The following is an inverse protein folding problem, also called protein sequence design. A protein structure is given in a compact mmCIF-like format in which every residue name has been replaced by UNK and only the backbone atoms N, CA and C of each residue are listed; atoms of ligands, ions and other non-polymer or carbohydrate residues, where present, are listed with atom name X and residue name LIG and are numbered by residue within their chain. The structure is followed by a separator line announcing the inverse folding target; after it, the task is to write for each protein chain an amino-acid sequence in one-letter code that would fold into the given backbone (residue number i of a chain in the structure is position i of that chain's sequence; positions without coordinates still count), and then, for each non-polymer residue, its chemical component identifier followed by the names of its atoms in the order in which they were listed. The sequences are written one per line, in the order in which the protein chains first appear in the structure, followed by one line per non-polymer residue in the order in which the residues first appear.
data_IF_492034335842
#
_entry.id   IF_492034335842
#
_cell.length_a   1.000
_cell.length_b   1.000
_cell.length_c   1.000
_cell.angle_alpha   90.00
_cell.angle_beta   90.00
_cell.angle_gamma   90.00
#
_symmetry.space_group_name_H-M   'P 1'
#
loop_
_entity.id
_entity.type
_entity.pdbx_description
1 polymer ?
#
# COMPACT_ATOMS: atom_id res chain seq x y z
N UNK A 1 24.35 -7.96 -13.29
CA UNK A 1 22.92 -7.44 -13.52
C UNK A 1 22.80 -6.25 -13.21
N UNK A 2 21.89 -5.38 -13.20
CA UNK A 2 22.20 -4.22 -13.03
C UNK A 2 21.41 -4.19 -11.80
N UNK A 3 22.00 -3.10 -10.38
CA UNK A 3 21.57 -3.23 -9.26
C UNK A 3 20.39 -2.31 -9.77
N UNK A 4 19.15 -2.68 -8.45
CA UNK A 4 17.77 -2.20 -8.34
C UNK A 4 17.71 -1.23 -7.24
N UNK A 5 17.52 0.37 -8.01
CA UNK A 5 16.98 1.22 -6.76
C UNK A 5 15.54 1.15 -6.97
N UNK A 6 15.25 0.89 -5.31
CA UNK A 6 13.29 1.06 -5.62
C UNK A 6 13.29 2.71 -4.22
N UNK A 7 12.69 3.78 -4.98
CA UNK A 7 12.46 4.76 -4.22
C UNK A 7 10.76 5.24 -3.93
N UNK A 8 10.47 5.20 -2.72
CA UNK A 8 9.10 5.30 -2.32
C UNK A 8 8.73 5.92 -1.67
N UNK A 9 7.45 6.63 -2.18
CA UNK A 9 6.84 7.74 -1.44
C UNK A 9 5.87 7.62 -0.56
N UNK A 10 6.41 7.43 0.98
CA UNK A 10 5.87 6.91 2.12
C UNK A 10 4.64 7.70 2.40
N UNK A 11 4.75 9.45 2.33
CA UNK A 11 3.36 9.80 2.89
C UNK A 11 2.48 9.78 1.74
N UNK A 12 2.39 9.59 0.55
CA UNK A 12 1.55 8.97 -0.31
C UNK A 12 1.13 7.92 0.07
N UNK A 13 1.84 6.99 0.15
CA UNK A 13 1.90 5.21 0.74
C UNK A 13 0.93 5.87 2.06
N UNK A 14 1.13 6.31 2.91
CA UNK A 14 0.54 6.57 3.94
C UNK A 14 -0.81 6.74 3.85
N UNK A 15 -1.08 7.96 3.33
CA UNK A 15 -2.60 8.87 2.89
C UNK A 15 -3.56 7.32 2.24
N UNK A 16 -2.76 7.06 1.41
CA UNK A 16 -3.60 6.28 0.62
C UNK A 16 -3.96 4.47 1.53
N UNK A 17 -3.05 4.60 1.83
CA UNK A 17 -3.15 3.28 3.34
C UNK A 17 -4.64 3.58 4.13
N UNK A 18 -4.66 4.87 4.53
CA UNK A 18 -5.44 5.09 5.76
C UNK A 18 -6.62 5.11 4.71
N UNK A 19 -6.91 5.96 3.99
CA UNK A 19 -7.93 5.76 2.71
C UNK A 19 -8.42 4.43 2.32
N UNK A 20 -8.10 3.39 2.14
CA UNK A 20 -8.33 2.11 1.89
C UNK A 20 -9.20 1.80 2.56
N UNK A 21 -8.91 1.92 4.24
CA UNK A 21 -10.27 1.13 5.05
C UNK A 21 -10.93 2.19 6.00
N UNK A 22 -11.10 3.37 4.96
CA UNK A 22 -12.37 4.57 5.35
C UNK A 22 -13.48 3.60 5.65
N UNK A 23 -13.95 2.79 4.37
CA UNK A 23 -15.26 2.25 4.49
C UNK A 23 -15.51 1.30 6.03
N UNK A 24 -14.34 0.80 6.39
CA UNK A 24 -13.99 -0.52 7.61
C UNK A 24 -12.72 -0.55 8.06
N UNK A 25 -12.25 1.09 9.26
CA UNK A 25 -11.51 1.17 9.66
C UNK A 25 -10.74 0.12 10.35
N UNK A 26 -9.52 -0.26 10.74
CA UNK A 26 -9.06 -1.25 11.32
C UNK A 26 -8.81 -0.50 12.80
N UNK A 27 -9.33 -1.29 14.08
CA UNK A 27 -8.83 -0.32 15.19
C UNK A 27 -8.32 -1.47 16.60
N UNK A 28 -7.63 -1.51 17.18
CA UNK A 28 -6.93 -2.14 17.95
C UNK A 28 -8.18 -2.35 19.09
N UNK A 29 -7.79 -3.33 20.36
CA UNK A 29 -8.62 -2.25 21.54
C UNK A 29 -8.66 -1.81 22.23
N UNK A 30 -7.75 -0.98 21.89
CA UNK A 30 -7.49 0.58 22.71
C UNK A 30 -8.42 1.57 21.78
N UNK A 31 -8.89 0.62 20.76
CA UNK A 31 -9.72 1.84 20.22
C UNK A 31 -8.85 2.88 18.76
N UNK A 32 -7.45 2.99 19.03
CA UNK A 32 -6.76 3.08 18.13
C UNK A 32 -6.81 3.00 16.60
N UNK A 33 -7.11 3.57 15.50
CA UNK A 33 -7.27 3.56 14.70
C UNK A 33 -5.84 2.94 13.84
N UNK A 34 -5.28 1.89 12.99
CA UNK A 34 -4.07 1.24 12.58
C UNK A 34 -4.15 1.00 11.01
N UNK A 35 -5.48 0.91 10.32
CA UNK A 35 -5.15 1.30 9.40
C UNK A 35 -4.42 1.50 7.89
N UNK A 36 -3.67 2.91 8.42
CA UNK A 36 -2.52 3.65 8.12
C UNK A 36 -1.55 2.56 7.76
N UNK A 37 -0.83 2.47 9.15
CA UNK A 37 0.25 1.18 9.30
C UNK A 37 0.19 0.34 8.55
N UNK A 38 -0.66 -0.86 9.04
CA UNK A 38 -1.42 -2.22 8.26
C UNK A 38 -1.61 -2.07 6.83
N UNK A 39 -1.92 -0.92 6.10
CA UNK A 39 -1.88 -1.00 4.76
C UNK A 39 -0.87 -0.80 4.30
N UNK A 40 0.01 0.17 4.49
CA UNK A 40 1.41 0.66 4.43
C UNK A 40 2.38 -0.53 4.25
N UNK A 41 2.35 -1.10 5.44
CA UNK A 41 3.57 -2.47 5.74
C UNK A 41 2.80 -3.39 4.44
N UNK A 42 1.60 -3.81 4.54
CA UNK A 42 1.05 -5.00 3.21
C UNK A 42 1.82 -4.29 1.94
N UNK A 43 1.57 -2.82 1.59
CA UNK A 43 1.75 -2.30 0.41
C UNK A 43 3.42 -2.68 0.15
N UNK A 44 4.07 -2.54 1.10
CA UNK A 44 5.56 -2.26 1.21
C UNK A 44 6.11 -3.85 0.65
N UNK A 45 5.68 -4.66 1.70
CA UNK A 45 6.14 -5.95 1.61
C UNK A 45 5.90 -5.88 0.24
N UNK A 46 4.78 -5.96 -0.57
CA UNK A 46 4.64 -6.90 -1.44
C UNK A 46 5.51 -6.21 -2.98
N UNK A 47 5.19 -4.58 -2.43
CA UNK A 47 6.75 -3.78 -3.85
C UNK A 47 7.76 -4.35 -3.59
N UNK A 48 8.36 -4.37 -2.31
CA UNK A 48 9.49 -4.68 -2.29
C UNK A 48 10.05 -6.43 -2.56
N UNK A 49 8.59 -7.35 -2.34
CA UNK A 49 8.49 -8.92 -2.91
C UNK A 49 8.68 -8.42 -4.54
N UNK A 50 7.67 -7.83 -5.09
CA UNK A 50 7.63 -7.33 -6.53
C UNK A 50 9.09 -7.16 -7.81
N UNK A 51 9.88 -6.05 -6.47
CA UNK A 51 10.57 -5.44 -7.14
C UNK A 51 12.42 -6.26 -7.15
N UNK A 52 12.25 -6.40 -5.62
CA UNK A 52 13.61 -7.32 -4.89
C UNK A 52 15.11 -6.70 -5.00
N UNK A 53 14.46 -5.27 -4.64
CA UNK A 53 15.44 -4.12 -4.63
C UNK A 53 17.09 -4.37 -4.27
N UNK A 54 18.19 -4.11 -4.32
CA UNK A 54 19.28 -4.03 -4.39
C UNK A 54 19.28 -2.69 -2.88
N UNK A 55 18.76 -1.64 -3.11
CA UNK A 55 18.53 -0.32 -2.31
C UNK A 55 17.50 0.01 -2.68
N UNK A 56 16.84 0.68 -1.48
CA UNK A 56 15.47 1.03 -1.03
C UNK A 56 15.72 2.48 0.05
N UNK A 57 14.70 3.54 0.02
CA UNK A 57 14.27 4.45 -0.02
C UNK A 57 13.54 5.07 0.47
N UNK A 58 12.53 5.80 1.51
CA UNK A 58 11.17 5.65 1.42
C UNK A 58 11.14 7.57 1.98
N UNK A 59 11.20 8.42 1.32
CA UNK A 59 10.84 9.87 1.28
C UNK A 59 9.38 10.20 2.23
N UNK A 60 9.27 10.94 2.99
CA UNK A 60 8.31 11.10 4.10
C UNK A 60 8.64 12.96 3.60
N UNK A 61 7.17 13.70 3.53
CA UNK A 61 6.92 15.07 4.09
C UNK A 61 6.93 15.55 5.42
N UNK A 62 7.82 16.35 5.30
CA UNK A 62 7.89 17.14 6.68
C UNK A 62 6.32 18.14 6.62
N UNK A 63 5.84 18.67 7.61
CA UNK A 63 4.77 19.61 8.56
C UNK A 63 5.87 21.02 7.92
N UNK A 64 6.87 21.38 7.38
CA UNK A 64 7.14 22.93 7.48
C UNK A 64 6.99 23.11 6.18
N UNK A 65 6.86 24.48 5.94
CA UNK A 65 6.91 25.04 4.65
C UNK A 65 7.91 24.64 3.79
N UNK A 66 7.96 24.39 2.38
CA UNK A 66 9.13 24.70 1.47
C UNK A 66 9.34 25.51 0.67
N UNK A 67 10.54 25.45 -0.16
CA UNK A 67 10.32 26.99 -0.98
C UNK A 67 9.42 26.68 -1.86
N UNK A 68 8.39 25.87 -2.61
CA UNK A 68 7.38 26.14 -3.29
C UNK A 68 6.32 27.08 -2.27
N UNK A 69 6.07 27.11 -1.32
CA UNK A 69 5.28 28.40 -0.07
C UNK A 69 5.91 29.64 -0.92
N UNK A 70 7.11 29.98 -0.73
CA UNK A 70 7.84 31.61 -1.02
C UNK A 70 7.81 31.85 -2.45
N UNK A 71 7.35 30.88 -3.45
CA UNK A 71 7.09 30.92 -4.83
C UNK A 71 5.56 31.25 -4.90
N UNK A 72 4.70 30.65 -4.15
CA UNK A 72 3.32 30.64 -4.48
C UNK A 72 2.73 30.46 -3.27
N UNK A 73 2.22 31.62 -2.17
CA UNK A 73 1.29 31.38 -0.75
C UNK A 73 0.13 30.50 -0.76
N UNK A 74 -0.56 30.53 -1.94
CA UNK A 74 -1.54 29.02 -1.83
C UNK A 74 -1.25 28.05 -2.28
N UNK A 75 0.03 27.65 -2.79
CA UNK A 75 0.30 26.67 -2.67
C UNK A 75 -0.29 25.46 -1.85
N UNK A 76 -0.85 24.40 -2.24
CA UNK A 76 -1.54 23.02 -0.90
C UNK A 76 -2.34 23.57 0.07
N UNK A 77 -2.49 25.11 -0.39
CA UNK A 77 -3.60 25.99 0.88
C UNK A 77 -4.82 25.23 1.30
N UNK A 78 -5.74 24.34 -0.15
CA UNK A 78 -6.66 23.80 -0.20
C UNK A 78 -6.41 22.48 0.81
N UNK A 79 -5.05 21.74 0.67
CA UNK A 79 -5.44 20.37 0.91
C UNK A 79 -5.83 20.39 2.31
N UNK A 80 -6.56 19.35 2.40
CA UNK A 80 -7.30 18.97 3.54
C UNK A 80 -6.31 18.94 4.40
N UNK A 81 -6.28 19.42 5.82
CA UNK A 81 -5.22 18.58 7.47
C UNK A 81 -4.99 17.40 7.09
N UNK A 82 -4.18 16.61 7.70
CA UNK A 82 -3.97 15.89 8.11
C UNK A 82 -5.26 15.32 8.75
N UNK A 83 -5.64 14.12 8.36
CA UNK A 83 -7.01 13.27 9.53
C UNK A 83 -6.09 13.35 11.01
N UNK A 84 -7.08 13.57 12.07
CA UNK A 84 -6.45 13.47 13.14
C UNK A 84 -6.22 12.06 13.69
N UNK A 85 -7.02 10.90 12.56
CA UNK A 85 -6.48 9.73 12.90
C UNK A 85 -5.72 8.93 12.28
N UNK A 86 -4.72 10.05 11.20
CA UNK A 86 -3.77 9.41 11.11
C UNK A 86 -2.05 9.93 11.04
N UNK A 87 -1.91 11.05 11.84
CA UNK A 87 -1.28 11.74 12.68
C UNK A 87 -0.35 10.96 13.19
N UNK A 88 -1.19 10.35 14.62
CA UNK A 88 -0.47 9.15 15.16
C UNK A 88 0.27 8.14 14.94
N UNK A 89 -0.36 7.53 13.14
CA UNK A 89 0.33 6.26 12.69
C UNK A 89 1.19 6.96 12.13
N UNK A 90 2.05 7.85 11.69
CA UNK A 90 3.30 8.44 11.06
C UNK A 90 4.33 8.35 12.01
N UNK A 91 4.22 7.93 13.25
CA UNK A 91 5.72 7.75 13.76
C UNK A 91 5.89 6.33 13.85
N UNK A 92 4.86 5.69 13.57
CA UNK A 92 4.75 4.00 13.73
C UNK A 92 5.09 3.31 12.18
N UNK A 93 4.60 4.12 11.67
CA UNK A 93 5.34 4.00 10.03
C UNK A 93 6.29 4.17 10.09
N UNK A 94 6.94 5.16 10.89
CA UNK A 94 8.68 5.11 10.63
C UNK A 94 9.26 3.84 11.31
N UNK A 95 8.80 3.96 12.89
CA UNK A 95 9.13 2.54 13.55
C UNK A 95 9.16 1.44 12.63
N UNK A 96 8.44 1.04 12.10
CA UNK A 96 8.32 -0.17 11.29
C UNK A 96 9.46 -0.01 10.10
N UNK A 97 9.19 0.99 9.08
CA UNK A 97 10.31 1.32 8.25
C UNK A 97 12.05 1.34 8.63
N UNK A 98 12.40 2.01 9.76
CA UNK A 98 13.64 1.30 10.43
C UNK A 98 13.36 -0.07 10.83
N UNK A 99 12.50 -0.75 11.55
CA UNK A 99 12.88 -1.83 12.12
C UNK A 99 12.69 -3.07 11.08
N UNK A 100 12.31 -2.43 9.65
CA UNK A 100 12.82 -3.51 8.18
C UNK A 100 13.92 -3.23 7.65
N UNK A 101 15.17 -2.39 8.39
CA UNK A 101 16.25 -2.33 8.24
C UNK A 101 16.43 -1.53 6.58
N UNK A 102 14.79 -0.15 6.15
CA UNK A 102 15.12 0.47 5.39
C UNK A 102 15.34 2.16 5.80
N UNK A 103 16.23 2.82 4.76
CA UNK A 103 16.02 4.02 5.48
C UNK A 103 15.10 4.99 5.22
N UNK A 104 14.92 5.69 6.11
CA UNK A 104 13.68 6.68 6.04
C UNK A 104 14.77 8.54 5.65
N UNK A 105 13.96 8.91 4.71
CA UNK A 105 14.44 9.87 3.62
C UNK A 105 13.42 11.60 3.73
N UNK A 106 13.89 12.10 5.31
CA UNK A 106 13.56 13.41 5.13
C UNK A 106 14.17 14.65 5.22
N UNK A 107 13.88 15.97 4.94
CA UNK A 107 14.80 17.03 4.43
C UNK A 107 14.59 17.98 4.72
N UNK A 108 14.58 19.43 5.74
CA UNK A 108 14.05 20.38 5.73
C UNK A 108 13.77 20.90 4.49
N UNK A 109 12.34 21.84 4.40
CA UNK A 109 12.52 22.76 2.91
C UNK A 109 12.15 21.73 2.08
N UNK A 110 12.05 20.51 2.00
CA UNK A 110 12.10 19.63 0.59
C UNK A 110 10.91 18.89 0.75
N UNK A 111 10.53 18.65 -0.46
CA UNK A 111 8.77 17.57 -0.63
C UNK A 111 10.25 15.90 -0.94
N UNK A 112 9.14 15.13 -0.41
CA UNK A 112 9.14 13.86 -0.24
C UNK A 112 9.51 13.80 -2.48
N UNK A 113 8.95 14.08 -2.88
CA UNK A 113 9.11 14.14 -4.56
C UNK A 113 10.74 14.82 -4.89
N UNK A 114 11.08 15.83 -4.24
CA UNK A 114 12.28 16.36 -4.45
C UNK A 114 13.59 16.22 -3.96
N UNK A 115 13.22 14.69 -2.91
CA UNK A 115 14.33 14.17 -2.50
C UNK A 115 14.24 13.10 -4.06
N UNK A 116 13.31 12.15 -3.89
CA UNK A 116 12.56 11.02 -4.90
C UNK A 116 13.67 11.16 -6.00
N UNK A 117 13.00 12.61 -6.97
CA UNK A 117 13.66 13.02 -8.04
C UNK A 117 15.24 13.50 -7.97
N UNK A 118 16.12 13.65 -6.87
CA UNK A 118 17.44 13.46 -7.09
C UNK A 118 18.31 12.93 -6.77
N UNK A 119 17.57 11.81 -6.16
CA UNK A 119 17.99 9.87 -5.66
C UNK A 119 18.05 9.50 -6.82
N UNK A 120 16.69 9.92 -8.01
CA UNK A 120 16.21 8.88 -9.08
C UNK A 120 17.12 9.23 -9.96
N UNK A 121 17.80 10.61 -10.13
CA UNK A 121 18.75 11.07 -11.49
C UNK A 121 20.12 10.65 -11.14
N UNK A 122 20.30 10.44 -9.47
CA UNK A 122 21.54 10.17 -9.58
C UNK A 122 21.98 8.49 -9.80
N UNK A 123 20.63 7.52 -9.22
CA UNK A 123 20.89 6.25 -9.52
C UNK A 123 20.76 5.97 -11.23
N UNK A 124 20.07 6.71 -11.86
CA UNK A 124 20.20 6.68 -13.14
C UNK A 124 21.68 7.02 -14.01
N UNK A 125 22.31 8.29 -13.31
CA UNK A 125 23.33 7.96 -13.67
C UNK A 125 24.64 7.07 -13.52
N UNK A 126 23.97 6.62 -12.05
CA UNK A 126 25.23 5.58 -11.51
C UNK A 126 25.22 4.25 -12.54
N UNK A 127 24.10 4.07 -13.32
CA UNK A 127 23.58 2.97 -14.07
C UNK A 127 22.53 2.17 -13.11
N UNK A 128 21.92 2.50 -12.39
CA UNK A 128 21.04 1.66 -11.38
C UNK A 128 19.65 1.55 -12.20
N UNK A 129 18.75 0.46 -12.42
CA UNK A 129 17.70 0.02 -12.35
C UNK A 129 16.58 0.71 -11.43
N UNK A 130 16.16 1.82 -11.85
CA UNK A 130 15.47 2.81 -10.58
C UNK A 130 13.63 2.61 -10.98
N UNK A 131 13.35 2.36 -9.87
CA UNK A 131 11.77 2.11 -9.74
C UNK A 131 11.12 2.94 -8.66
N UNK A 132 10.55 3.86 -9.24
CA UNK A 132 9.60 4.90 -8.14
C UNK A 132 8.48 4.45 -8.25
N UNK A 133 7.84 3.99 -6.45
CA UNK A 133 6.53 3.67 -6.37
C UNK A 133 5.70 4.68 -5.42
N UNK A 134 5.19 5.17 -6.51
CA UNK A 134 4.19 6.44 -6.26
C UNK A 134 2.78 6.70 -6.21
N UNK A 135 2.12 7.37 -5.88
CA UNK A 135 0.49 7.73 -6.72
C UNK A 135 0.44 9.27 -7.49
N UNK A 136 1.59 9.77 -6.87
CA UNK A 136 1.85 11.63 -7.40
C UNK A 136 2.11 11.19 -8.99
N UNK A 137 1.63 11.84 -9.61
CA UNK A 137 1.46 12.46 -11.37
C UNK A 137 3.05 13.50 -11.41
N UNK A 138 3.03 14.27 -10.49
CA UNK A 138 4.39 15.10 -11.06
C UNK A 138 5.53 14.33 -11.42
N UNK A 139 5.52 13.31 -10.45
CA UNK A 139 6.65 12.23 -10.74
C UNK A 139 7.10 11.77 -11.94
N UNK A 140 5.91 12.02 -12.75
CA UNK A 140 5.87 11.09 -13.92
C UNK A 140 6.41 11.73 -15.12
N UNK A 141 7.14 13.09 -14.55
CA UNK A 141 8.34 14.05 -15.60
C UNK A 141 9.99 12.99 -15.01
N UNK A 142 9.95 11.84 -14.67
CA UNK A 142 11.14 11.20 -14.00
C UNK A 142 11.17 10.11 -15.24
N UNK A 143 10.47 9.74 -15.91
CA UNK A 143 10.21 8.72 -16.02
C UNK A 143 11.28 8.03 -17.86
N UNK A 144 12.15 7.24 -17.51
CA UNK A 144 13.48 7.19 -18.94
C UNK A 144 13.23 5.99 -18.87
N UNK A 145 14.33 5.53 -20.13
CA UNK A 145 14.63 3.98 -20.72
C UNK A 145 15.08 3.33 -18.74
N UNK A 146 15.85 3.91 -17.63
CA UNK A 146 16.15 3.66 -16.64
C UNK A 146 15.48 3.79 -15.99
N UNK A 147 14.47 4.60 -15.56
CA UNK A 147 13.67 4.50 -14.46
C UNK A 147 12.20 4.63 -14.49
N UNK A 148 11.70 3.55 -13.81
CA UNK A 148 9.67 3.73 -13.96
C UNK A 148 9.13 3.77 -12.91
N UNK A 149 7.90 3.89 -13.05
CA UNK A 149 7.26 3.89 -12.03
C UNK A 149 6.34 3.02 -11.56
N UNK A 150 6.35 2.88 -10.64
CA UNK A 150 5.22 1.35 -9.75
C UNK A 150 4.12 2.03 -9.23
N UNK A 151 3.10 1.86 -9.86
CA UNK A 151 1.47 2.19 -8.94
C UNK A 151 0.55 1.02 -8.72
N UNK A 152 0.32 0.74 -7.84
CA UNK A 152 -0.87 -0.35 -6.92
C UNK A 152 -2.15 0.71 -7.08
N UNK A 153 -2.84 -0.49 -8.00
CA UNK A 153 -4.63 -0.06 -8.04
C UNK A 153 -5.17 -1.21 -7.62
N UNK A 154 -6.48 -0.90 -7.29
CA UNK A 154 -7.64 -2.11 -7.12
C UNK A 154 -7.24 -3.35 -7.75
N UNK A 155 -7.23 -2.95 -9.24
CA UNK A 155 -7.24 -4.23 -10.41
C UNK A 155 -5.50 -5.00 -10.49
N UNK A 156 -4.59 -4.29 -9.63
CA UNK A 156 -3.10 -4.82 -9.48
C UNK A 156 -2.13 -3.55 -10.35
N UNK A 157 -1.32 -4.42 -10.61
CA UNK A 157 -0.03 -3.02 -11.04
C UNK A 157 0.02 -2.55 -12.07
N UNK A 158 0.43 -1.57 -11.81
CA UNK A 158 0.26 -0.44 -13.24
C UNK A 158 2.17 0.10 -13.15
N UNK A 159 2.64 -0.39 -14.11
CA UNK A 159 3.81 0.41 -14.69
C UNK A 159 4.02 1.28 -15.80
N UNK A 160 4.89 2.44 -15.37
CA UNK A 160 5.24 3.38 -16.36
C UNK A 160 6.44 3.43 -16.41
N UNK A 161 6.44 3.52 -17.87
CA UNK A 161 7.05 3.94 -18.88
C UNK A 161 7.25 5.06 -19.64
N UNK A 162 7.95 5.36 -20.42
CA UNK A 162 8.36 6.18 -21.50
C UNK A 162 6.92 6.23 -22.57
N UNK A 163 6.51 4.97 -23.27
CA UNK A 163 5.56 4.78 -23.62
C UNK A 163 4.24 4.83 -22.92
N UNK A 164 4.12 4.27 -22.03
CA UNK A 164 2.61 4.22 -21.28
C UNK A 164 2.45 5.42 -20.47
N UNK A 165 3.70 6.93 -20.04
CA UNK A 165 3.11 8.12 -19.96
C UNK A 165 2.68 8.54 -21.56
N UNK A 166 3.61 8.28 -22.40
CA UNK A 166 3.36 9.12 -23.52
C UNK A 166 1.28 8.77 -23.92
N UNK A 167 0.93 7.58 -23.85
CA UNK A 167 -0.18 6.98 -24.26
C UNK A 167 -1.39 7.70 -22.90
N UNK A 168 -0.61 7.60 -21.57
CA UNK A 168 -1.83 8.49 -20.88
C UNK A 168 -1.94 9.72 -20.95
N UNK A 169 -1.18 10.77 -21.03
CA UNK A 169 -0.75 11.83 -20.82
C UNK A 169 -1.02 12.49 -22.37
N UNK A 170 -0.59 11.86 -23.01
CA UNK A 170 -0.54 12.57 -24.96
C UNK A 170 0.95 13.61 -25.29
N UNK A 171 1.72 12.93 -23.93
CA UNK A 171 2.98 13.95 -24.12
C UNK A 171 4.26 13.02 -23.45
N UNK A 172 5.45 13.13 -23.78
CA UNK A 172 6.69 12.30 -23.13
C UNK A 172 6.97 12.78 -21.67
N UNK A 173 7.66 11.88 -20.97
CA UNK A 173 7.61 12.47 -19.20
C UNK A 173 8.31 14.13 -19.40
N UNK A 174 9.16 14.70 -20.38
CA UNK A 174 9.86 15.35 -19.96
C UNK A 174 8.88 16.72 -20.43
N UNK A 175 7.99 16.55 -20.98
CA UNK A 175 6.88 17.66 -21.06
C UNK A 175 5.83 17.32 -19.87
N UNK A 176 5.78 16.52 -19.06
CA UNK A 176 4.69 16.57 -17.78
C UNK A 176 4.70 17.92 -17.12
N UNK A 177 5.78 18.71 -16.85
CA UNK A 177 5.96 20.00 -16.20
C UNK A 177 4.81 21.15 -17.29
N UNK A 178 4.85 21.34 -18.26
CA UNK A 178 4.66 21.57 -19.33
C UNK A 178 3.18 21.81 -19.35
N UNK A 179 2.71 20.30 -19.22
CA UNK A 179 1.28 19.92 -19.54
C UNK A 179 0.66 20.28 -18.13
N UNK A 180 1.27 19.95 -16.45
CA UNK A 180 0.28 20.35 -15.26
C UNK A 180 0.24 21.46 -15.25
N UNK A 181 1.62 22.61 -15.66
CA UNK A 181 1.72 24.28 -15.61
C UNK A 181 0.52 24.44 -16.69
N UNK A 182 0.28 24.17 -17.43
CA UNK A 182 -1.51 24.27 -18.65
C UNK A 182 -2.40 24.17 -18.31
N UNK A 183 -2.90 22.85 -17.60
CA UNK A 183 -3.85 22.17 -17.65
C UNK A 183 -4.12 22.80 -16.20
N UNK A 184 -3.28 22.97 -15.24
CA UNK A 184 -3.27 23.26 -13.70
C UNK A 184 -3.81 21.79 -12.98
N UNK A 185 -3.37 22.05 -11.32
CA UNK A 185 -3.30 21.30 -10.72
C UNK A 185 -4.03 21.31 -9.67
N UNK A 186 -5.57 20.60 -9.52
CA UNK A 186 -6.30 20.97 -8.01
C UNK A 186 -6.35 19.84 -7.25
N UNK A 187 -5.35 19.23 -6.94
CA UNK A 187 -4.67 18.58 -5.49
C UNK A 187 -3.36 19.29 -5.12
N UNK A 188 -2.97 20.15 -6.33
CA UNK A 188 -2.14 21.03 -5.32
C UNK A 188 -2.70 22.22 -5.51
N UNK A 189 -3.02 23.08 -6.07
CA UNK A 189 -4.04 24.07 -6.04
C UNK A 189 -3.13 25.04 -6.94
N UNK A 190 -2.21 24.31 -7.80
CA UNK A 190 -1.78 24.90 -9.20
C UNK A 190 -2.61 25.48 -10.01
N UNK A 191 -3.07 26.63 -10.42
CA UNK A 191 -3.59 27.66 -11.53
C UNK A 191 -3.50 27.05 -12.47
N UNK A 192 -3.95 26.49 -13.64
CA UNK A 192 -3.65 26.16 -14.86
C UNK A 192 -4.90 27.32 -15.86
N UNK A 193 -4.19 27.15 -16.97
CA UNK A 193 -5.18 27.94 -18.13
C UNK A 193 -6.52 27.66 -18.21
N UNK A 194 -7.64 28.57 -18.07
CA UNK A 194 -8.89 28.78 -18.18
C UNK A 194 -9.74 28.19 -19.55
N UNK A 195 -10.11 26.54 -19.11
CA UNK A 195 -10.63 25.82 -20.80
C UNK A 195 -9.40 24.62 -20.71
N UNK A 196 -8.27 25.20 -20.46
CA UNK A 196 -7.08 23.78 -21.15
C UNK A 196 -7.16 22.56 -19.75
N UNK A 197 -7.47 21.64 -20.15
CA UNK A 197 -7.32 20.63 -19.60
C UNK A 197 -5.97 19.55 -20.15
N UNK A 198 -5.93 17.94 -19.66
CA UNK A 198 -4.80 17.30 -19.91
C UNK A 198 -4.90 17.50 -21.77
N UNK A 199 -5.79 17.13 -22.55
CA UNK A 199 -6.36 16.73 -23.61
C UNK A 199 -5.55 18.06 -23.69
N UNK A 200 -6.34 19.34 -24.19
CA UNK A 200 -6.09 20.28 -24.88
C UNK A 200 -4.22 20.80 -24.72
N UNK A 201 -4.12 20.88 -23.27
CA UNK A 201 -2.55 21.36 -22.70
C UNK A 201 -1.50 19.91 -24.15
N UNK A 202 -1.71 18.70 -23.91
CA UNK A 202 -1.09 18.08 -24.86
C UNK A 202 -1.22 18.19 -26.33
N UNK A 203 -2.42 18.64 -26.82
CA UNK A 203 -2.51 19.30 -27.96
C UNK A 203 -1.50 20.76 -28.57
N UNK A 204 -1.57 21.65 -27.35
CA UNK A 204 -1.01 22.77 -27.29
C UNK A 204 0.34 22.95 -27.52
N UNK A 205 1.04 21.17 -26.36
CA UNK A 205 2.55 21.54 -26.84
C UNK A 205 2.99 20.41 -27.96
N UNK A 206 1.87 19.34 -28.15
CA UNK A 206 2.34 19.03 -29.96
C UNK A 206 2.30 20.13 -30.98
N UNK A 207 1.58 21.03 -30.70
CA UNK A 207 1.76 22.28 -31.54
C UNK A 207 2.69 23.43 -32.00
N UNK A 208 3.01 23.46 -30.48
CA UNK A 208 3.84 24.92 -30.18
C UNK A 208 5.18 24.59 -29.12
N UNK A 209 5.34 22.95 -28.86
CA UNK A 209 6.45 23.12 -28.64
C UNK A 209 6.44 22.69 -26.93
N UNK A 210 6.54 23.65 -26.18
CA UNK A 210 6.75 23.91 -24.65
C UNK A 210 5.93 25.12 -24.03
N UNK A 211 5.68 24.93 -22.68
CA UNK A 211 4.92 26.07 -21.97
C UNK A 211 5.46 27.19 -22.24
N UNK A 212 7.04 27.49 -22.34
CA UNK A 212 7.98 28.32 -22.58
C UNK A 212 8.56 28.59 -23.67
N UNK A 213 8.04 27.82 -25.03
CA UNK A 213 8.14 28.79 -26.01
C UNK A 213 6.45 29.53 -26.19
N UNK A 214 5.59 29.34 -25.76
CA UNK A 214 4.34 29.66 -25.79
C UNK A 214 4.09 30.91 -24.96
N UNK A 215 4.96 31.05 -24.27
CA UNK A 215 5.18 32.18 -23.06
C UNK A 215 5.77 33.47 -24.03
N UNK A 216 7.42 32.56 -24.81
CA UNK A 216 8.30 33.60 -25.36
C UNK A 216 7.70 34.32 -26.39
N UNK A 217 6.86 33.52 -27.06
CA UNK A 217 6.19 33.90 -28.73
C UNK A 217 4.47 33.51 -28.75
N UNK A 218 3.81 34.26 -27.93
CA UNK A 218 2.51 33.97 -27.79
C UNK A 218 2.00 34.18 -29.27
N UNK A 219 2.43 34.98 -29.65
CA UNK A 219 2.00 35.45 -31.26
C UNK A 219 1.74 34.24 -32.15
N UNK A 220 1.95 33.22 -31.80
CA UNK A 220 2.33 31.86 -33.01
C UNK A 220 0.82 30.92 -32.33
N UNK A 221 0.46 31.64 -30.98
CA UNK A 221 -0.93 30.41 -30.78
C UNK A 221 -2.02 31.44 -31.49
N UNK A 222 -2.95 30.32 -31.98
CA UNK A 222 -4.39 30.31 -33.02
C UNK A 222 -5.09 30.73 -32.08
N UNK A 223 -5.23 29.77 -30.55
CA UNK A 223 -6.11 30.09 -29.35
C UNK A 223 -6.60 31.69 -29.44
N UNK A 224 -6.90 32.27 -29.89
CA UNK A 224 -6.98 33.97 -28.82
C UNK A 224 -7.18 34.10 -27.51
N UNK A 225 -7.98 33.08 -27.01
CA UNK A 225 -8.60 33.23 -25.47
C UNK A 225 -7.03 32.54 -24.52
N UNK A 226 -6.58 31.83 -25.46
CA UNK A 226 -5.14 30.87 -24.14
C UNK A 226 -4.03 32.39 -24.36
N UNK A 227 -3.75 32.36 -26.05
CA UNK A 227 -2.93 33.38 -26.07
C UNK A 227 -3.11 35.18 -25.52
N UNK A 228 -4.45 35.45 -24.90
CA UNK A 228 -4.68 36.53 -24.37
C UNK A 228 -4.43 36.01 -23.03
N UNK A 229 -4.59 35.00 -22.60
CA UNK A 229 -4.64 34.39 -21.02
C UNK A 229 -3.12 34.69 -21.08
N UNK A 230 -2.26 34.01 -21.45
CA UNK A 230 -1.05 33.67 -21.66
C UNK A 230 -0.01 35.37 -21.41
N UNK A 231 -0.55 36.23 -22.43
CA UNK A 231 0.13 37.69 -22.05
C UNK A 231 -0.14 38.03 -20.86
N UNK A 232 -1.72 37.85 -20.52
CA UNK A 232 -1.71 38.79 -19.86
C UNK A 232 -1.49 38.50 -17.60
N UNK A 233 -1.36 36.74 -18.06
CA UNK A 233 -0.77 35.94 -16.99
C UNK A 233 0.33 35.43 -17.10
N UNK A 234 1.82 35.82 -17.81
CA UNK A 234 2.84 35.27 -18.03
C UNK A 234 3.16 34.78 -16.37
N UNK A 235 3.53 35.53 -15.38
CA UNK A 235 3.92 35.95 -14.22
C UNK A 235 3.39 34.21 -13.55
N UNK A 236 1.94 34.24 -13.62
CA UNK A 236 1.01 33.05 -13.11
C UNK A 236 1.70 31.72 -13.94
N UNK A 237 1.82 31.83 -15.30
CA UNK A 237 2.00 30.47 -15.65
C UNK A 237 3.46 29.80 -15.81
N UNK A 238 4.47 31.13 -15.24
CA UNK A 238 5.60 30.25 -15.07
C UNK A 238 5.74 30.29 -13.95
N UNK A 239 5.02 30.38 -12.70
CA UNK A 239 5.11 30.45 -11.53
C UNK A 239 4.49 29.24 -11.19
N UNK A 240 3.47 28.46 -11.74
CA UNK A 240 2.61 27.52 -11.98
C UNK A 240 3.82 26.24 -12.54
N UNK A 241 4.52 26.92 -13.67
CA UNK A 241 5.49 25.80 -14.09
C UNK A 241 7.14 25.68 -13.24
N UNK A 242 6.97 26.34 -12.35
CA UNK A 242 8.11 26.25 -11.51
C UNK A 242 7.89 25.84 -10.12
N UNK A 243 6.00 25.58 -10.02
CA UNK A 243 5.89 24.39 -8.98
C UNK A 243 6.04 23.14 -9.18
N UNK A 244 5.99 22.75 -10.50
CA UNK A 244 5.15 21.56 -11.02
C UNK A 244 6.94 20.93 -11.49
N UNK A 245 7.47 21.50 -11.57
CA UNK A 245 9.14 21.35 -12.30
C UNK A 245 9.98 20.58 -10.83
N UNK A 246 10.37 19.93 -11.10
CA UNK A 246 11.36 19.09 -9.85
C UNK A 246 12.25 19.30 -10.60
N UNK A 247 13.62 19.91 -9.52
CA UNK A 247 14.94 19.84 -9.88
C UNK A 247 15.41 19.66 -9.09
N UNK A 248 16.65 18.69 -9.07
CA UNK A 248 17.59 18.35 -8.58
C UNK A 248 18.16 19.04 -7.11
N UNK A 249 18.15 18.94 -6.08
CA UNK A 249 18.40 19.50 -4.51
C UNK A 249 19.63 18.87 -3.85
N UNK A 250 20.16 19.64 -2.80
CA UNK A 250 21.05 19.52 -1.94
C UNK A 250 20.38 18.49 -0.97
N UNK A 251 20.24 17.37 -0.76
CA UNK A 251 20.59 15.98 0.14
C UNK A 251 21.69 15.96 0.65
N UNK A 252 21.17 15.19 2.01
CA UNK A 252 22.01 14.88 3.57
C UNK A 252 22.19 13.15 3.21
N UNK A 253 21.98 12.61 1.58
CA UNK A 253 21.55 10.98 1.65
C UNK A 253 22.42 10.95 0.34
N UNK A 254 23.18 9.17 0.31
CA UNK A 254 23.79 9.26 -0.56
C UNK A 254 23.37 7.82 -0.97
N UNK A 255 23.25 6.87 -1.96
CA UNK A 255 22.88 5.94 -3.20
C UNK A 255 23.37 4.44 -1.47
N UNK A 256 24.43 4.83 -1.02
CA UNK A 256 25.04 3.99 -0.39
C UNK A 256 24.13 3.71 0.90
N UNK A 257 23.53 4.81 1.20
CA UNK A 257 22.76 4.68 2.85
C UNK A 257 21.80 4.00 2.34
N UNK A 258 20.98 4.09 1.35
CA UNK A 258 20.25 2.84 0.68
C UNK A 258 20.23 1.60 0.68
N UNK A 259 21.23 1.20 1.31
CA UNK A 259 21.25 -0.43 1.24
C UNK A 259 20.93 -0.74 2.52
N UNK A 260 20.12 -1.97 2.59
CA UNK A 260 18.65 -2.58 3.40
C UNK A 260 19.81 -3.28 4.63
N UNK A 261 19.67 -2.65 5.50
CA UNK A 261 20.10 -3.77 7.35
C UNK A 261 19.72 -4.82 7.39
N UNK A 262 19.88 -6.01 8.10
CA UNK A 262 19.36 -6.65 8.62
C UNK A 262 17.89 -6.13 9.10
N UNK A 263 16.86 -6.71 9.25
CA UNK A 263 15.90 -6.36 9.80
C UNK A 263 15.77 -6.49 11.34
N UNK A 264 15.19 -6.09 12.66
CA UNK A 264 15.01 -6.00 13.87
C UNK A 264 13.99 -6.85 14.25
N UNK A 265 13.50 -8.03 13.86
CA UNK A 265 12.53 -8.69 14.40
C UNK A 265 11.90 -9.10 15.43
N UNK A 266 12.67 -8.72 16.43
CA UNK A 266 12.53 -8.31 17.59
C UNK A 266 11.41 -6.75 18.09
N UNK A 267 11.88 -5.88 17.35
CA UNK A 267 11.03 -4.58 17.50
C UNK A 267 9.69 -4.97 16.28
N UNK A 268 9.77 -5.31 15.12
CA UNK A 268 9.04 -5.55 14.64
C UNK A 268 7.75 -6.39 15.23
N UNK A 269 8.47 -7.12 15.78
CA UNK A 269 7.37 -8.26 16.55
C UNK A 269 6.18 -7.43 17.90
N UNK A 270 7.02 -6.56 18.44
CA UNK A 270 6.44 -5.77 19.62
C UNK A 270 5.54 -4.87 18.85
N UNK A 271 5.68 -4.42 18.02
CA UNK A 271 5.08 -2.99 17.16
C UNK A 271 3.72 -4.08 16.71
N UNK A 272 4.11 -5.04 15.98
CA UNK A 272 2.77 -5.82 15.65
C UNK A 272 2.19 -6.54 16.58
N UNK A 273 2.61 -6.63 17.87
CA UNK A 273 1.67 -7.34 18.72
C UNK A 273 0.78 -6.00 19.47
N UNK A 274 1.64 -4.95 19.89
CA UNK A 274 0.89 -3.71 19.88
C UNK A 274 -0.40 -2.80 19.07
N UNK A 275 -0.34 -3.26 17.68
CA UNK A 275 -1.20 -3.52 16.78
C UNK A 275 -2.27 -4.22 16.52
N UNK A 276 -1.80 -5.24 17.26
CA UNK A 276 -2.74 -6.41 16.68
C UNK A 276 -2.43 -7.02 15.54
N UNK A 277 -1.56 -6.93 15.04
CA UNK A 277 -1.50 -7.67 13.15
C UNK A 277 -1.71 -8.77 13.62
N UNK A 278 -2.31 -9.76 13.53
CA UNK A 278 -1.93 -11.45 14.19
C UNK A 278 -1.83 -12.07 12.85
N UNK A 279 -1.93 -11.57 11.41
CA UNK A 279 -2.07 -11.58 10.13
C UNK A 279 -0.72 -11.98 9.72
N UNK A 280 0.03 -10.75 10.32
CA UNK A 280 1.46 -10.51 9.88
C UNK A 280 2.41 -11.04 10.75
N UNK A 281 2.39 -11.12 12.21
CA UNK A 281 2.85 -11.63 13.25
C UNK A 281 2.65 -13.64 12.17
N UNK A 282 1.55 -14.20 12.10
CA UNK A 282 2.13 -15.32 11.33
C UNK A 282 2.52 -15.66 10.44
N UNK A 283 2.74 -14.49 9.28
CA UNK A 283 3.52 -14.42 8.31
C UNK A 283 5.06 -14.41 8.41
N UNK A 284 5.43 -13.75 9.67
CA UNK A 284 6.37 -13.73 10.59
C UNK A 284 7.16 -14.86 11.02
N UNK A 285 6.22 -15.95 11.13
CA UNK A 285 6.14 -17.35 12.06
C UNK A 285 5.76 -17.23 13.94
N UNK A 286 5.70 -15.86 13.98
CA UNK A 286 5.89 -15.45 15.26
C UNK A 286 4.21 -15.51 15.45
N UNK A 287 3.55 -17.14 15.94
CA UNK A 287 2.20 -17.45 16.42
C UNK A 287 2.75 -17.50 18.19
N UNK A 288 1.68 -17.20 18.63
CA UNK A 288 1.24 -17.77 20.35
C UNK A 288 1.26 -19.09 19.99
N UNK A 289 2.01 -20.31 19.72
CA UNK A 289 1.81 -21.74 20.39
C UNK A 289 1.09 -21.05 21.35
N UNK A 290 -0.47 -21.29 20.95
CA UNK A 290 -1.10 -21.68 22.12
C UNK A 290 -1.35 -22.97 22.94
N UNK A 291 -0.53 -22.91 23.86
CA UNK A 291 -0.01 -24.34 24.29
C UNK A 291 -1.25 -24.22 25.12
N UNK A 292 -2.82 -24.43 24.54
CA UNK A 292 -3.36 -25.75 25.33
C UNK A 292 -2.80 -26.34 26.11
N UNK A 293 -2.73 -26.60 27.29
CA UNK A 293 -2.49 -27.75 28.29
C UNK A 293 -2.34 -28.92 28.05
N UNK A 294 -1.72 -29.77 27.21
CA UNK A 294 -2.02 -31.03 26.61
C UNK A 294 -2.93 -31.85 28.12
N UNK A 295 -3.68 -32.07 28.17
CA UNK A 295 -4.23 -32.96 29.02
C UNK A 295 -4.88 -34.21 27.92
N UNK A 296 -4.82 -35.10 27.73
CA UNK A 296 -4.88 -36.17 27.32
C UNK A 296 -6.84 -36.02 26.91
N UNK A 297 -7.09 -36.08 26.11
CA UNK A 297 -8.71 -36.11 25.73
C UNK A 297 -9.32 -36.92 26.11
N UNK A 298 -10.00 -37.07 27.16
CA UNK A 298 -10.93 -38.44 27.35
C UNK A 298 -12.18 -38.20 27.54
N UNK A 299 -13.10 -39.18 27.23
CA UNK A 299 -14.53 -39.28 26.96
C UNK A 299 -15.23 -39.81 25.96
N UNK A 300 -16.68 -39.87 25.59
CA UNK A 300 -16.78 -40.70 24.23
C UNK A 300 -17.60 -39.78 23.16
N UNK A 301 -17.58 -38.51 23.38
CA UNK A 301 -18.05 -38.08 22.81
C UNK A 301 -16.53 -36.90 22.05
N UNK A 302 -16.29 -36.48 20.75
CA UNK A 302 -15.02 -35.53 20.17
C UNK A 302 -16.18 -34.65 19.33
N UNK A 303 -15.71 -33.25 19.80
CA UNK A 303 -15.88 -32.02 18.88
C UNK A 303 -14.85 -31.69 17.82
N UNK A 304 -15.11 -31.61 16.91
CA UNK A 304 -13.86 -31.12 15.82
C UNK A 304 -14.28 -29.96 14.65
N UNK A 305 -13.26 -28.85 15.10
CA UNK A 305 -13.56 -27.77 13.72
C UNK A 305 -12.61 -27.63 13.36
N UNK A 306 -12.70 -27.39 12.16
CA UNK A 306 -11.03 -27.43 10.99
C UNK A 306 -11.08 -26.13 10.84
N UNK A 307 -9.86 -25.71 10.71
CA UNK A 307 -9.53 -24.06 10.55
C UNK A 307 -8.21 -24.27 9.56
N UNK A 308 -8.11 -23.56 8.35
CA UNK A 308 -7.11 -22.97 7.33
C UNK A 308 -7.23 -23.52 6.36
N UNK A 309 -6.72 -23.45 5.11
CA UNK A 309 -6.93 -23.66 3.79
C UNK A 309 -5.98 -24.65 3.57
N UNK A 310 -4.92 -24.99 3.11
CA UNK A 310 -4.51 -26.07 1.93
C UNK A 310 -3.73 -26.81 3.34
N UNK A 311 -3.58 -26.75 4.73
CA UNK A 311 -3.54 -27.26 5.62
C UNK A 311 -4.41 -27.39 6.72
N UNK A 312 -5.19 -28.42 7.20
CA UNK A 312 -6.29 -28.26 8.12
C UNK A 312 -5.94 -27.87 9.28
N UNK A 313 -5.82 -27.77 10.48
CA UNK A 313 -5.72 -27.20 11.95
C UNK A 313 -7.39 -27.92 12.45
N UNK A 314 -7.00 -29.05 13.58
CA UNK A 314 -7.78 -29.40 14.02
C UNK A 314 -8.11 -29.19 15.24
N UNK A 315 -9.48 -28.66 16.22
CA UNK A 315 -9.66 -28.21 16.85
C UNK A 315 -10.43 -29.57 17.84
N UNK A 316 -9.82 -30.02 18.66
CA UNK A 316 -10.94 -31.29 19.84
C UNK A 316 -10.88 -30.66 21.29
N UNK A 317 -11.79 -31.09 21.59
CA UNK A 317 -12.37 -31.27 22.72
C UNK A 317 -13.62 -31.99 23.12
N UNK A 318 -13.55 -32.58 24.72
CA UNK A 318 -14.54 -33.19 25.79
C UNK A 318 -15.40 -32.73 26.10
N UNK A 319 -15.61 -31.33 25.91
CA UNK A 319 -16.24 -30.51 26.92
C UNK A 319 -15.06 -29.95 28.35
N UNK A 320 -14.07 -30.83 29.07
CA UNK A 320 -13.35 -30.15 29.81
C UNK A 320 -11.82 -29.59 29.45
N UNK A 321 -11.63 -30.23 28.32
CA UNK A 321 -10.05 -30.26 27.55
C UNK A 321 -10.49 -29.82 26.45
N UNK A 322 -9.39 -28.77 25.45
CA UNK A 322 -9.12 -28.49 24.26
C UNK A 322 -7.85 -28.50 23.48
N UNK A 323 -7.76 -29.47 22.91
CA UNK A 323 -6.22 -29.87 21.76
C UNK A 323 -6.18 -29.26 20.47
N UNK A 324 -5.35 -28.87 19.48
CA UNK A 324 -5.35 -28.20 18.93
C UNK A 324 -4.36 -29.43 17.99
N UNK A 325 -4.84 -29.93 16.68
CA UNK A 325 -4.13 -30.80 16.17
C UNK A 325 -4.11 -30.57 14.89
N UNK A 326 -2.24 -30.48 14.44
CA UNK A 326 -1.67 -30.55 13.23
C UNK A 326 -1.88 -31.39 12.30
N UNK A 327 -1.56 -33.21 12.46
CA UNK A 327 -0.80 -34.28 12.46
C UNK A 327 -2.37 -34.52 12.02
N UNK A 328 -2.59 -35.17 10.79
CA UNK A 328 -3.49 -36.16 9.89
C UNK A 328 -3.46 -37.34 10.59
N UNK A 329 -2.44 -38.08 10.58
CA UNK A 329 -2.68 -39.11 11.19
C UNK A 329 -2.69 -39.13 12.59
N UNK A 330 -2.58 -38.13 13.44
CA UNK A 330 -2.84 -38.19 15.12
C UNK A 330 -4.25 -38.08 15.31
N UNK A 331 -4.62 -37.08 14.29
CA UNK A 331 -6.56 -36.59 14.15
C UNK A 331 -6.66 -38.37 13.75
N UNK A 332 -7.13 -39.22 12.91
CA UNK A 332 -7.22 -40.50 12.46
C UNK A 332 -7.46 -41.49 13.62
N UNK A 333 -6.14 -41.24 14.00
CA UNK A 333 -5.87 -42.32 15.82
C UNK A 333 -7.25 -42.00 16.47
N UNK A 334 -7.25 -40.40 16.79
CA UNK A 334 -8.09 -39.99 17.83
C UNK A 334 -9.88 -40.26 17.50
N UNK A 335 -10.01 -40.19 15.88
CA UNK A 335 -11.14 -40.30 15.96
C UNK A 335 -11.92 -41.45 15.91
N UNK A 336 -10.82 -42.76 15.80
CA UNK A 336 -11.52 -43.74 16.00
C UNK A 336 -11.61 -44.43 17.66
N UNK A 337 -11.03 -43.88 18.37
CA UNK A 337 -11.10 -43.76 19.77
C UNK A 337 -12.90 -43.15 20.72
N UNK A 338 -13.34 -42.15 20.06
CA UNK A 338 -14.36 -42.03 20.18
C UNK A 338 -15.80 -42.84 19.77
N UNK A 339 -16.73 -42.42 20.33
CA UNK A 339 -17.45 -43.24 20.16
C UNK A 339 -18.85 -42.32 18.95
N UNK A 340 -18.82 -40.69 19.50
CA UNK A 340 -19.71 -40.10 18.93
C UNK A 340 -18.85 -38.50 18.50
N UNK A 341 -19.23 -38.08 17.42
CA UNK A 341 -18.14 -36.89 16.99
C UNK A 341 -19.54 -35.65 16.51
N UNK A 342 -18.94 -34.43 16.73
CA UNK A 342 -19.37 -33.41 17.34
C UNK A 342 -18.57 -32.53 16.07
N UNK A 343 -19.30 -32.29 14.56
CA UNK A 343 -18.64 -30.91 13.54
C UNK A 343 -19.39 -30.05 13.07
N UNK A 344 -18.93 -29.13 12.67
CA UNK A 344 -19.65 -28.00 12.10
C UNK A 344 -19.70 -28.95 10.29
N UNK A 345 -18.92 -29.10 9.58
CA UNK A 345 -19.13 -29.84 8.43
C UNK A 345 -18.66 -31.10 8.20
N UNK A 346 -18.95 -31.99 8.04
CA UNK A 346 -18.61 -33.60 7.86
C UNK A 346 -18.32 -33.43 6.63
N UNK A 347 -18.50 -33.08 5.56
CA UNK A 347 -17.69 -32.84 4.35
C UNK A 347 -16.68 -32.74 4.23
N UNK A 348 -16.24 -31.64 5.12
CA UNK A 348 -14.93 -30.81 4.99
C UNK A 348 -13.98 -31.63 6.38
N UNK A 349 -14.68 -32.61 7.25
CA UNK A 349 -13.75 -33.23 7.63
C UNK A 349 -13.59 -34.67 7.16
N UNK A 350 -14.81 -35.25 6.27
CA UNK A 350 -14.19 -36.57 5.57
C UNK A 350 -12.50 -35.94 4.17
N UNK A 351 -13.19 -34.70 3.96
CA UNK A 351 -12.33 -34.79 3.08
C UNK A 351 -10.91 -34.51 3.91
N UNK A 352 -10.92 -33.57 5.26
CA UNK A 352 -9.43 -33.35 5.55
C UNK A 352 -8.40 -35.18 5.57
N UNK A 353 -9.47 -35.71 6.48
CA UNK A 353 -8.65 -37.32 7.13
C UNK A 353 -9.44 -38.02 5.77
N UNK A 354 -9.22 -37.99 5.21
CA UNK A 354 -9.53 -38.57 3.86
C UNK A 354 -10.38 -39.90 3.81
N UNK A 355 -11.40 -40.22 4.33
CA UNK A 355 -12.31 -40.92 5.05
C UNK A 355 -13.81 -40.39 5.02
N UNK A 356 -14.67 -41.29 5.10
CA UNK A 356 -16.16 -40.74 6.37
C UNK A 356 -16.06 -41.90 7.50
N UNK A 357 -15.89 -40.70 8.96
CA UNK A 357 -15.69 -41.53 9.96
C UNK A 357 -17.24 -42.51 10.17
N UNK A 358 -17.21 -43.85 10.49
CA UNK A 358 -18.28 -44.73 10.70
C UNK A 358 -18.67 -44.40 11.85
N UNK A 359 -18.32 -43.59 13.05
CA UNK A 359 -18.34 -43.25 14.19
C UNK A 359 -20.20 -42.25 14.19
N UNK A 360 -20.38 -42.24 15.22
CA UNK A 360 -22.22 -41.54 15.13
C UNK A 360 -21.25 -39.73 15.00
N UNK A 361 -21.96 -39.39 13.79
CA UNK A 361 -22.02 -38.04 13.64
C UNK A 361 -23.17 -37.03 13.84
N UNK A 362 -22.80 -35.81 14.63
CA UNK A 362 -23.59 -34.77 14.91
C UNK A 362 -22.86 -33.29 14.28
N UNK A 363 -23.55 -33.00 12.73
CA UNK A 363 -23.49 -31.83 11.74
C UNK A 363 -23.88 -31.21 12.43
N UNK A 364 -23.63 -30.08 13.20
CA UNK A 364 -24.34 -28.79 13.30
C UNK A 364 -24.87 -28.14 12.13
N UNK A 365 -24.42 -28.09 10.94
CA UNK A 365 -24.66 -27.31 9.90
C UNK A 365 -25.76 -27.86 9.37
N UNK A 366 -25.71 -28.78 9.26
CA UNK A 366 -27.42 -29.80 8.64
C UNK A 366 -28.14 -29.87 10.01
N UNK A 367 -28.13 -29.79 11.23
CA UNK A 367 -28.92 -29.53 12.43
C UNK A 367 -29.31 -28.37 11.79
N UNK A 368 -28.84 -27.05 12.14
CA UNK A 368 -28.79 -25.31 11.99
C UNK A 368 -30.11 -25.57 10.83
N UNK A 369 -29.66 -26.55 9.30
CA UNK A 369 -30.34 -26.05 8.42
C UNK A 369 -31.47 -27.35 8.38
N UNK A 370 -31.90 -28.00 9.22
CA UNK A 370 -32.80 -28.69 9.42
C UNK A 370 -33.69 -27.81 10.86
N UNK A 371 -33.68 -27.41 11.57
CA UNK A 371 -33.78 -26.25 12.62
C UNK A 371 -34.93 -24.99 11.88
N UNK A 372 -34.10 -24.26 10.79
CA UNK A 372 -33.85 -23.28 10.01
C UNK A 372 -34.00 -23.13 8.32
N UNK A 373 -34.46 -23.95 7.76
CA UNK A 373 -34.23 -24.43 6.57
C UNK A 373 -34.33 -23.09 5.65
N UNK A 374 -34.97 -22.10 5.77
CA UNK A 374 -35.29 -20.53 4.97
C UNK A 374 -34.35 -19.85 5.27
N UNK A 375 -33.08 -20.10 6.17
CA UNK A 375 -32.46 -19.07 5.49
C UNK A 375 -31.01 -19.40 5.33
N UNK A 376 -30.34 -18.77 4.78
CA UNK A 376 -29.54 -18.84 4.10
C UNK A 376 -28.03 -19.06 4.67
N UNK A 377 -27.04 -20.08 4.64
CA UNK A 377 -25.85 -20.42 4.48
C UNK A 377 -25.91 -20.55 6.32
N UNK A 378 -25.36 -22.03 6.52
CA UNK A 378 -25.53 -23.20 7.98
C UNK A 378 -24.16 -22.92 7.94
N UNK A 379 -23.31 -22.30 8.50
CA UNK A 379 -21.85 -22.18 8.92
C UNK A 379 -21.19 -22.08 10.54
N UNK A 380 -20.23 -22.50 11.01
CA UNK A 380 -19.99 -22.33 12.48
C UNK A 380 -20.25 -21.04 12.44
N UNK A 381 -19.53 -20.31 12.15
CA UNK A 381 -19.87 -18.45 12.11
C UNK A 381 -20.95 -17.56 12.42
N UNK A 382 -21.71 -18.31 11.67
CA UNK A 382 -23.03 -17.63 11.79
C UNK A 382 -23.99 -18.40 12.97
N UNK A 383 -23.86 -19.52 13.29
CA UNK A 383 -24.23 -20.38 14.39
C UNK A 383 -23.67 -19.63 15.50
N UNK A 384 -22.42 -18.95 16.09
CA UNK A 384 -22.08 -18.20 17.37
C UNK A 384 -22.59 -16.88 17.69
N UNK A 385 -23.00 -16.66 15.85
CA UNK A 385 -23.34 -15.08 16.32
C UNK A 385 -24.77 -14.33 16.57
N UNK A 386 -25.39 -15.89 17.04
CA UNK A 386 -26.69 -15.67 16.88
C UNK A 386 -27.05 -16.26 18.40
#
# INVERSE_FOLDING_TARGET
MKETLLLIDGSSLAYRSFYAFSNRPLRNSKGMNTSAVYGFVKSLNMVVGEVNPDLIGIAFDLARPTFRHEIFREYKAKRKKMPDELSPQIPIIHDVVEAMGYRILEEEGLEADDIIYTLAEEGEKRGYSVIIFTFDKDLMQVVSENVRILNMRTKGVEWYDPDTVRGKYGVPPEKIPDLLALAGDVSDNIPGIPGVGIKTAAKLIKRYGSLLDMVEHPEIIKEENIRNYIMRSRELVLSSYSLVKLERQEIPFTLEDLRPTEPDKDRLIKIYRELEFFSLLREMGVGESVSVKSGEVRGDVLSVVISGGEKPVFVISDGEYTQVVFDKGEMIDRINKFREIITSDIKELAHAIGFYPENKIYDLGIMDYLIHPNQRGHSLDKLVQR
#
